data_IF_058295402189
#
_entry.id   IF_058295402189
#
_cell.length_a   1.000
_cell.length_b   1.000
_cell.length_c   1.000
_cell.angle_alpha   90.00
_cell.angle_beta   90.00
_cell.angle_gamma   90.00
#
_symmetry.space_group_name_H-M   'P 1'
#
loop_
_entity.id
_entity.type
_entity.pdbx_description
1 polymer ?
#
# COMPACT_ATOMS: atom_id res chain seq x y z
N UNK A 1 -3.56 3.76 18.58
CA UNK A 1 -2.65 3.46 17.09
C UNK A 1 -1.12 3.80 17.56
N UNK A 2 -0.48 4.57 18.58
CA UNK A 2 0.50 4.94 18.79
C UNK A 2 2.02 4.26 18.21
N UNK A 3 2.02 3.28 19.68
CA UNK A 3 2.68 2.18 20.03
C UNK A 3 2.99 1.54 18.83
N UNK A 4 1.98 0.68 18.06
CA UNK A 4 2.35 -0.18 17.14
C UNK A 4 3.11 0.27 16.21
N UNK A 5 2.20 1.99 15.62
CA UNK A 5 3.13 3.06 14.61
C UNK A 5 5.05 3.40 14.60
N UNK A 6 5.12 3.52 15.70
CA UNK A 6 6.66 3.38 16.49
C UNK A 6 7.42 2.24 16.49
N UNK A 7 6.68 1.28 16.98
CA UNK A 7 7.47 -0.23 16.47
C UNK A 7 7.60 -0.62 15.32
N UNK A 8 6.30 -0.19 13.85
CA UNK A 8 7.06 -0.78 12.54
C UNK A 8 7.72 0.30 12.04
N UNK A 9 7.94 1.31 12.95
CA UNK A 9 9.38 2.07 12.07
C UNK A 9 10.35 1.78 13.09
N UNK A 10 10.68 1.10 14.08
CA UNK A 10 11.65 0.19 14.59
C UNK A 10 12.80 -0.42 13.93
N UNK A 11 13.84 0.07 13.32
CA UNK A 11 14.94 -0.98 12.77
C UNK A 11 15.25 -2.19 13.65
N UNK A 12 15.24 -2.52 14.79
CA UNK A 12 15.56 -3.97 15.32
C UNK A 12 14.37 -4.30 15.46
N UNK A 13 13.14 -3.93 14.87
CA UNK A 13 12.00 -5.01 14.92
C UNK A 13 11.87 -5.71 13.69
N UNK A 14 11.68 -6.89 13.48
CA UNK A 14 11.63 -7.51 12.25
C UNK A 14 10.15 -7.93 12.19
N UNK A 15 9.68 -8.22 13.19
CA UNK A 15 7.93 -8.78 12.90
C UNK A 15 7.22 -8.23 14.31
N UNK A 16 5.95 -7.94 13.98
CA UNK A 16 4.93 -7.11 14.52
C UNK A 16 3.30 -8.02 14.67
N UNK A 17 2.74 -8.48 15.07
CA UNK A 17 1.98 -8.89 15.41
C UNK A 17 0.86 -8.55 16.63
N UNK A 18 -0.44 -8.35 16.00
CA UNK A 18 -1.35 -7.36 16.92
C UNK A 18 -3.17 -8.25 16.44
N UNK A 19 -3.03 -8.39 18.27
CA UNK A 19 -4.18 -9.21 18.29
C UNK A 19 -5.21 -8.41 18.51
N UNK A 20 -6.32 -7.76 18.11
CA UNK A 20 -7.49 -6.96 18.42
C UNK A 20 -8.88 -6.94 17.85
N UNK A 21 -9.37 -6.34 18.82
CA UNK A 21 -10.83 -6.44 18.45
C UNK A 21 -11.37 -5.73 16.83
N UNK A 22 -12.52 -5.91 16.39
CA UNK A 22 -13.17 -5.33 15.36
C UNK A 22 -12.93 -3.74 15.39
N UNK A 23 -13.14 -2.95 14.15
CA UNK A 23 -13.13 -2.04 14.10
C UNK A 23 -12.36 -0.69 14.83
N UNK A 24 -11.05 -1.41 15.40
CA UNK A 24 -10.33 -0.25 16.14
C UNK A 24 -8.97 0.72 15.14
N UNK A 25 -9.47 0.55 13.81
CA UNK A 25 -8.64 1.20 13.41
C UNK A 25 -7.13 0.40 12.65
N UNK A 26 -7.40 -0.87 12.51
CA UNK A 26 -6.26 -1.85 11.87
C UNK A 26 -6.04 -1.15 10.43
N UNK A 27 -7.42 -1.29 9.42
CA UNK A 27 -6.83 -0.67 8.30
C UNK A 27 -6.55 0.72 8.49
N UNK A 28 -6.45 1.71 8.97
CA UNK A 28 -6.11 3.03 9.08
C UNK A 28 -4.11 2.83 9.17
N UNK A 29 -3.82 2.01 9.74
CA UNK A 29 -2.67 1.57 10.23
C UNK A 29 -1.74 0.87 9.11
N UNK A 30 -2.34 -0.31 8.55
CA UNK A 30 -1.77 -0.47 7.23
C UNK A 30 -2.13 0.35 6.42
N UNK A 31 -2.73 1.52 6.10
CA UNK A 31 -2.20 2.22 5.07
C UNK A 31 -1.54 3.53 5.32
N UNK A 32 -0.96 3.13 6.41
CA UNK A 32 -0.42 4.92 7.55
C UNK A 32 1.18 3.91 7.26
N UNK A 33 1.11 2.85 7.17
CA UNK A 33 2.29 2.09 7.36
C UNK A 33 2.75 1.97 5.39
N UNK A 34 2.08 1.38 4.99
CA UNK A 34 2.53 1.53 3.62
C UNK A 34 2.97 3.02 2.93
N UNK A 35 2.19 3.87 3.23
CA UNK A 35 2.15 5.73 2.94
C UNK A 35 3.68 5.99 3.22
N UNK A 36 4.12 5.47 4.69
CA UNK A 36 5.68 6.17 5.62
C UNK A 36 6.21 4.88 4.16
N UNK A 37 6.34 3.79 3.84
CA UNK A 37 7.25 2.78 3.09
C UNK A 37 7.49 3.29 1.41
N UNK A 38 6.53 3.96 1.08
CA UNK A 38 5.81 5.10 -0.49
C UNK A 38 6.61 5.70 -0.51
N UNK A 39 6.55 7.04 0.45
CA UNK A 39 7.09 7.99 0.90
C UNK A 39 8.26 8.29 1.69
N UNK A 40 8.71 7.72 2.66
CA UNK A 40 9.69 8.39 3.49
C UNK A 40 10.97 7.55 2.79
N UNK A 41 10.51 6.10 2.81
CA UNK A 41 11.54 4.95 2.58
C UNK A 41 10.51 3.94 1.70
N UNK A 42 11.19 4.67 0.28
CA UNK A 42 10.42 3.07 -0.59
C UNK A 42 11.07 1.87 -0.64
N UNK A 43 10.25 1.01 -0.82
CA UNK A 43 10.54 -0.28 -0.71
C UNK A 43 9.63 -1.29 -1.10
N UNK A 44 9.66 -2.57 -1.73
CA UNK A 44 9.25 -3.41 -1.99
C UNK A 44 7.76 -3.74 -1.06
N UNK A 45 5.84 -3.87 -1.36
CA UNK A 45 5.89 -4.10 -0.07
C UNK A 45 5.05 -5.29 -0.53
N UNK A 46 4.35 -6.15 0.40
CA UNK A 46 3.58 -7.25 0.00
C UNK A 46 2.58 -7.14 1.15
N UNK A 47 0.92 -7.30 0.33
CA UNK A 47 -0.13 -6.87 0.88
C UNK A 47 -0.61 -8.43 0.81
N UNK A 48 -1.78 -9.30 1.66
CA UNK A 48 -2.12 -10.52 1.64
C UNK A 48 -3.57 -9.95 1.80
N UNK A 49 -4.73 -10.61 1.81
CA UNK A 49 -5.79 -10.22 2.13
C UNK A 49 -6.84 -12.22 1.97
N UNK A 50 -7.58 -12.26 2.73
CA UNK A 50 -8.38 -13.31 2.52
C UNK A 50 -8.68 -14.23 1.61
N UNK A 51 -9.16 -13.34 0.52
CA UNK A 51 -9.44 -13.47 -0.93
C UNK A 51 -9.05 -12.77 -2.24
N UNK A 52 -8.71 -12.99 -3.28
CA UNK A 52 -8.46 -12.22 -4.26
C UNK A 52 -9.14 -11.02 -4.66
N UNK A 53 -10.72 -11.07 -4.42
CA UNK A 53 -11.76 -10.13 -4.41
C UNK A 53 -11.49 -9.04 -3.41
N UNK A 54 -11.49 -9.84 -1.93
CA UNK A 54 -10.87 -8.83 -1.10
C UNK A 54 -9.81 -7.72 -1.16
N UNK A 55 -8.86 -7.92 -1.83
CA UNK A 55 -7.41 -7.14 -2.11
C UNK A 55 -7.90 -6.33 -3.13
N UNK A 56 -8.53 -6.75 -4.35
CA UNK A 56 -9.20 -5.81 -5.45
C UNK A 56 -9.83 -4.81 -4.46
N UNK A 57 -11.11 -5.16 -3.81
CA UNK A 57 -11.99 -4.14 -3.18
C UNK A 57 -11.32 -3.26 -2.13
N UNK A 58 -9.70 -3.48 -2.04
CA UNK A 58 -9.54 -2.82 -0.33
C UNK A 58 -8.15 -1.96 -1.25
N UNK A 59 -7.51 -2.60 -2.72
CA UNK A 59 -6.73 -1.97 -3.79
C UNK A 59 -7.69 -0.28 -3.91
N UNK A 60 -9.16 -0.55 -4.59
CA UNK A 60 -9.77 0.30 -5.24
C UNK A 60 -10.50 1.06 -4.16
N UNK A 61 -10.81 0.54 -3.00
CA UNK A 61 -11.98 1.58 -2.07
C UNK A 61 -10.88 2.69 -1.14
N UNK A 62 -9.87 1.39 -0.56
CA UNK A 62 -9.14 1.99 0.39
C UNK A 62 -7.55 2.97 -0.20
N UNK A 63 -6.74 2.04 -0.66
CA UNK A 63 -5.34 2.72 -1.52
C UNK A 63 -5.64 3.43 -2.59
N UNK A 64 -6.08 3.48 -3.06
CA UNK A 64 -6.74 4.96 -4.41
C UNK A 64 -6.86 6.09 -3.72
N UNK A 65 -7.95 6.23 -2.69
CA UNK A 65 -8.25 7.26 -2.37
C UNK A 65 -7.04 7.71 -1.06
N UNK A 66 -6.75 6.67 -0.51
CA UNK A 66 -5.37 7.27 0.28
C UNK A 66 -4.38 8.01 -0.53
N UNK A 67 -4.37 7.52 -1.94
CA UNK A 67 -2.97 8.12 -2.98
C UNK A 67 -3.31 9.18 -3.23
N UNK A 68 -5.21 9.47 -3.59
CA UNK A 68 -5.33 10.59 -4.13
C UNK A 68 -5.84 11.93 -3.16
N UNK A 69 -5.87 11.73 -2.04
CA UNK A 69 -6.48 12.76 -0.95
C UNK A 69 -5.36 12.92 0.19
N UNK A 70 -4.26 12.02 0.39
CA UNK A 70 -3.05 12.71 1.43
C UNK A 70 -2.02 13.18 0.08
N UNK A 71 -1.35 14.23 1.05
CA UNK A 71 -0.66 15.57 0.35
C UNK A 71 0.77 15.01 0.08
N UNK A 72 0.68 13.75 1.23
CA UNK A 72 2.31 12.90 0.72
C UNK A 72 2.41 12.53 -0.21
N UNK A 73 1.42 11.97 -0.82
CA UNK A 73 1.20 10.28 -1.02
C UNK A 73 0.46 11.29 -2.87
N UNK A 74 0.14 12.12 -2.93
CA UNK A 74 -0.33 12.69 -4.09
C UNK A 74 0.51 12.29 -5.74
N UNK A 75 0.13 11.91 -6.26
CA UNK A 75 1.11 11.41 -7.84
C UNK A 75 2.20 11.40 -7.25
N UNK A 76 2.22 10.16 -6.31
CA UNK A 76 3.05 9.40 -6.22
C UNK A 76 3.04 7.68 -7.00
N UNK A 77 2.10 7.60 -7.26
CA UNK A 77 1.37 6.42 -8.17
C UNK A 77 2.09 6.56 -9.62
N UNK A 78 2.96 5.48 -10.20
CA UNK A 78 3.07 5.80 -11.83
C UNK A 78 1.37 5.47 -12.26
N UNK A 79 1.31 6.58 -13.30
CA UNK A 79 -0.04 5.99 -14.01
C UNK A 79 0.32 5.14 -15.13
N UNK A 80 -1.01 4.25 -15.47
CA UNK A 80 -1.61 3.50 -16.20
C UNK A 80 -1.57 4.25 -17.85
N UNK A 81 -0.48 4.15 -18.29
CA UNK A 81 -0.91 5.02 -20.15
C UNK A 81 -1.59 4.01 -21.33
N UNK A 82 -2.64 3.83 -21.21
CA UNK A 82 -2.89 2.77 -22.22
C UNK A 82 -3.13 3.86 -23.65
N UNK A 83 -2.16 3.34 -23.99
CA UNK A 83 -1.32 3.95 -25.57
C UNK A 83 -1.04 3.08 -26.18
N UNK A 84 -1.10 3.07 -27.66
CA UNK A 84 -0.96 1.85 -28.74
C UNK A 84 0.60 2.39 -29.29
N UNK A 85 1.35 1.95 -28.71
CA UNK A 85 3.07 2.35 -29.41
C UNK A 85 3.72 1.83 -28.08
N UNK A 86 5.06 1.31 -28.68
CA UNK A 86 5.91 0.26 -27.76
C UNK A 86 6.88 1.15 -27.15
N UNK A 87 6.33 2.20 -26.08
CA UNK A 87 7.24 2.91 -25.04
C UNK A 87 6.11 3.67 -24.28
N UNK A 88 6.22 2.17 -23.06
CA UNK A 88 5.89 2.56 -21.77
C UNK A 88 5.31 1.58 -20.89
N UNK A 89 6.21 0.25 -20.51
CA UNK A 89 5.20 -0.75 -19.50
C UNK A 89 4.55 0.10 -18.26
N UNK A 90 3.67 0.80 -18.53
CA UNK A 90 2.96 1.27 -16.94
C UNK A 90 2.64 -0.41 -16.23
N UNK A 91 3.08 -0.19 -15.21
CA UNK A 91 3.21 -1.50 -14.42
C UNK A 91 1.98 -1.31 -13.33
N UNK A 92 1.04 -0.50 -13.05
CA UNK A 92 0.42 0.03 -12.26
C UNK A 92 -1.26 -0.52 -12.81
N UNK A 93 -1.13 -1.95 -11.93
CA UNK A 93 -3.09 -2.33 -12.05
C UNK A 93 -3.38 -2.57 -10.36
N UNK A 94 -4.96 -3.27 -10.78
CA UNK A 94 -5.25 -3.06 -9.32
C UNK A 94 -4.82 -4.02 -8.52
N UNK A 95 -3.50 -4.47 -8.54
CA UNK A 95 -3.08 -5.90 -8.09
C UNK A 95 -1.94 -5.34 -7.79
N UNK A 96 -1.25 -4.31 -8.49
CA UNK A 96 0.40 -4.24 -8.46
C UNK A 96 0.43 -2.94 -8.37
N UNK A 97 0.53 -1.83 -7.55
CA UNK A 97 0.57 -0.17 -7.79
C UNK A 97 2.05 0.07 -7.47
N UNK A 98 2.92 0.51 -8.75
CA UNK A 98 4.11 1.01 -8.66
C UNK A 98 4.36 2.67 -8.40
N UNK A 99 5.28 2.85 -7.66
CA UNK A 99 6.08 4.03 -7.08
C UNK A 99 7.28 4.35 -7.52
N UNK A 100 7.78 5.30 -7.29
CA UNK A 100 9.35 5.68 -7.51
C UNK A 100 9.99 4.72 -6.05
N UNK A 101 10.95 4.03 -7.11
CA UNK A 101 11.66 3.55 -5.26
C UNK A 101 11.16 1.67 -5.31
N UNK A 102 9.85 1.70 -6.03
CA UNK A 102 9.41 0.24 -4.84
C UNK A 102 7.32 0.19 -5.98
N UNK A 103 6.65 -0.42 -4.73
CA UNK A 103 5.67 -1.05 -5.08
C UNK A 103 4.66 -1.78 -4.48
N UNK A 104 3.15 -1.87 -4.67
CA UNK A 104 2.83 -2.62 -3.02
C UNK A 104 2.06 -3.61 -4.10
N UNK A 105 2.35 -4.98 -3.76
CA UNK A 105 1.72 -6.02 -4.37
C UNK A 105 0.64 -6.51 -3.53
N UNK A 106 -0.44 -6.87 -4.30
CA UNK A 106 -1.80 -7.30 -3.23
C UNK A 106 -1.99 -8.83 -4.37
N UNK A 107 -2.42 -9.40 -2.97
CA UNK A 107 -2.53 -10.94 -2.75
C UNK A 107 -3.87 -11.53 -2.33
N UNK A 108 -4.17 -11.99 -2.84
CA UNK A 108 -5.32 -12.90 -2.38
C UNK A 108 -5.29 -14.54 -1.71
N UNK A 109 -5.54 -15.37 -0.83
CA UNK A 109 -5.17 -16.68 -0.54
C UNK A 109 -6.49 -17.53 -0.77
#
# INVERSE_FOLDING_TARGET
MREPMDVIGDADTETVVMQCSSQIGKSEMQLNVMGYFTDQEPSPQLMIYPTVEAAEAFSKERIDPTFKYSPGLKNKLREGKEGRGAAKKSSTTIRMKHYAGGYVALVGA
#
